data_IF_822574647805
#
_entry.id   IF_822574647805
#
_cell.length_a   1.000
_cell.length_b   1.000
_cell.length_c   1.000
_cell.angle_alpha   90.00
_cell.angle_beta   90.00
_cell.angle_gamma   90.00
#
_symmetry.space_group_name_H-M   'P 1'
#
loop_
_entity.id
_entity.type
_entity.pdbx_description
1 polymer ?
#
# COMPACT_ATOMS: atom_id res chain seq x y z
N UNK A 1 16.71 0.59 -12.34
CA UNK A 1 15.72 1.45 -12.63
C UNK A 1 15.98 1.95 -11.32
N UNK A 2 16.02 3.45 -10.61
CA UNK A 2 16.46 3.74 -9.86
C UNK A 2 14.87 3.63 -9.00
N UNK A 3 15.23 3.73 -7.93
CA UNK A 3 14.01 3.31 -6.55
C UNK A 3 13.85 4.43 -5.36
N UNK A 4 13.14 5.49 -5.77
CA UNK A 4 13.14 6.08 -4.11
C UNK A 4 11.97 5.29 -2.91
N UNK A 5 13.25 5.59 -2.34
CA UNK A 5 11.94 5.45 -0.74
C UNK A 5 11.57 6.13 0.01
N UNK A 6 10.32 6.63 0.34
CA UNK A 6 9.56 7.47 0.29
C UNK A 6 9.53 6.82 1.76
N UNK A 7 8.54 6.23 2.24
CA UNK A 7 8.26 5.72 3.95
C UNK A 7 6.67 6.71 4.04
N UNK A 8 5.84 7.09 3.33
CA UNK A 8 5.50 8.14 3.66
C UNK A 8 3.86 7.83 3.88
N UNK A 9 2.59 8.37 4.65
CA UNK A 9 1.18 8.01 4.21
C UNK A 9 0.79 8.89 3.07
N UNK A 10 -0.16 7.89 2.61
CA UNK A 10 -1.04 8.42 1.11
C UNK A 10 -2.24 7.83 1.22
N UNK A 11 -3.14 8.51 0.82
CA UNK A 11 -5.01 8.47 0.43
C UNK A 11 -5.03 7.59 -0.43
N UNK A 12 -5.75 6.70 0.32
CA UNK A 12 -6.46 5.80 -0.90
C UNK A 12 -7.69 6.61 -2.00
N UNK A 13 -8.22 6.65 -3.28
CA UNK A 13 -9.15 7.49 -3.89
C UNK A 13 -10.12 6.52 -4.30
N UNK A 14 -11.19 6.66 -4.73
CA UNK A 14 -12.10 5.69 -5.17
C UNK A 14 -12.93 5.12 -4.11
N UNK A 15 -13.50 4.12 -4.14
CA UNK A 15 -14.51 3.53 -3.41
C UNK A 15 -14.03 2.22 -2.57
N UNK A 16 -13.56 2.68 -1.73
CA UNK A 16 -12.69 1.69 -0.65
C UNK A 16 -13.79 1.67 0.19
N UNK A 17 -14.09 -0.35 -0.12
CA UNK A 17 -14.81 -0.44 1.00
C UNK A 17 -14.35 -1.21 2.39
N UNK A 18 -14.90 -0.62 3.39
CA UNK A 18 -14.17 -1.13 4.49
C UNK A 18 -13.66 -2.52 4.84
N UNK A 19 -14.57 -3.10 3.93
CA UNK A 19 -14.66 -4.85 3.83
C UNK A 19 -12.99 -5.39 3.65
N UNK A 20 -12.92 -6.39 4.64
CA UNK A 20 -11.61 -6.69 4.17
C UNK A 20 -12.14 -8.36 4.00
N UNK A 21 -11.61 -8.79 3.12
CA UNK A 21 -11.64 -10.16 1.73
C UNK A 21 -11.39 -11.34 3.29
N UNK A 22 -12.50 -12.51 2.84
CA UNK A 22 -11.93 -13.63 3.94
C UNK A 22 -10.69 -14.21 4.33
N UNK A 23 -9.73 -13.62 3.21
CA UNK A 23 -8.33 -14.08 3.87
C UNK A 23 -7.64 -12.98 4.79
N UNK A 24 -8.87 -12.03 5.05
CA UNK A 24 -7.75 -10.76 5.78
C UNK A 24 -7.08 -9.84 5.15
N UNK A 25 -7.13 -9.96 3.67
CA UNK A 25 -6.72 -8.97 2.52
C UNK A 25 -7.56 -7.80 2.44
N UNK A 26 -6.78 -6.81 2.34
CA UNK A 26 -7.41 -5.70 2.48
C UNK A 26 -7.82 -5.19 0.91
N UNK A 27 -9.01 -4.57 0.43
CA UNK A 27 -8.99 -4.60 -0.93
C UNK A 27 -8.03 -3.12 -1.26
N UNK A 28 -7.42 -3.15 -2.55
CA UNK A 28 -6.44 -2.46 -3.10
C UNK A 28 -7.71 -1.77 -4.01
N UNK A 29 -7.43 -0.61 -3.72
CA UNK A 29 -7.80 0.82 -4.04
C UNK A 29 -7.31 1.43 -5.65
N UNK A 30 -8.37 1.95 -6.02
CA UNK A 30 -8.18 1.91 -7.58
C UNK A 30 -7.32 3.00 -8.09
N UNK A 31 -6.91 4.21 -6.62
CA UNK A 31 -5.24 4.71 -6.81
C UNK A 31 -5.57 5.54 -5.71
N UNK A 32 -4.47 6.15 -5.46
CA UNK A 32 -3.62 6.44 -4.29
C UNK A 32 -3.26 8.24 -4.52
N UNK A 33 -3.77 8.85 -4.19
CA UNK A 33 -2.63 10.42 -3.85
C UNK A 33 -1.74 10.43 -2.42
N UNK A 34 -0.92 11.13 -3.39
CA UNK A 34 0.84 10.86 -2.64
C UNK A 34 1.07 12.72 -3.44
N UNK A 35 1.59 13.66 -2.62
CA UNK A 35 2.22 15.17 -2.56
C UNK A 35 1.13 15.67 -3.35
N UNK A 36 0.04 15.25 -3.95
CA UNK A 36 -1.22 15.89 -5.03
C UNK A 36 -1.11 15.69 -5.90
N UNK A 37 -0.58 14.40 -6.30
CA UNK A 37 -0.51 13.75 -7.43
C UNK A 37 -1.65 12.19 -7.17
N UNK A 38 -2.50 11.81 -8.13
CA UNK A 38 -2.65 11.08 -8.06
C UNK A 38 -2.23 9.41 -8.90
N UNK A 39 -2.06 8.86 -8.15
CA UNK A 39 -1.55 7.50 -8.96
C UNK A 39 -2.76 6.25 -9.04
N UNK A 40 -2.65 5.67 -10.53
CA UNK A 40 -3.57 5.12 -10.81
C UNK A 40 -3.34 3.43 -10.38
N UNK A 41 -3.78 2.76 -9.93
CA UNK A 41 -3.47 1.38 -10.01
C UNK A 41 -3.82 0.72 -11.10
N UNK A 42 -2.86 0.12 -12.11
CA UNK A 42 -3.00 -0.40 -13.26
C UNK A 42 -3.14 -1.71 -12.40
N UNK A 43 -1.81 -2.23 -12.76
CA UNK A 43 -1.57 -3.99 -12.38
C UNK A 43 -1.32 -4.59 -10.96
N UNK A 44 -1.72 -5.54 -10.31
CA UNK A 44 -1.17 -6.34 -9.23
C UNK A 44 -0.31 -6.56 -9.91
N UNK A 45 0.82 -6.53 -9.28
CA UNK A 45 2.04 -7.47 -9.42
C UNK A 45 2.21 -8.48 -8.54
N UNK A 46 2.23 -8.32 -7.28
CA UNK A 46 1.90 -9.20 -6.13
C UNK A 46 1.67 -8.62 -5.14
N UNK A 47 1.08 -9.53 -4.17
CA UNK A 47 0.97 -8.92 -2.42
C UNK A 47 1.73 -10.32 -1.75
N UNK A 48 1.83 -9.97 -0.16
CA UNK A 48 2.21 -10.28 0.64
C UNK A 48 1.46 -9.62 1.99
N UNK A 49 2.17 -10.66 3.04
CA UNK A 49 2.22 -10.03 4.42
C UNK A 49 3.17 -10.38 5.16
N UNK A 50 3.26 -9.94 6.13
CA UNK A 50 4.85 -9.66 7.22
C UNK A 50 4.80 -10.61 7.82
N UNK A 51 5.35 -12.07 7.59
CA UNK A 51 5.35 -13.44 7.94
C UNK A 51 6.05 -13.93 9.30
N UNK A 52 6.81 -13.27 9.34
CA UNK A 52 8.09 -13.62 10.07
C UNK A 52 8.52 -12.37 11.05
N UNK A 53 8.35 -12.92 12.60
CA UNK A 53 8.42 -11.58 13.50
C UNK A 53 9.28 -12.07 14.96
N UNK A 54 10.11 -11.66 15.17
CA UNK A 54 10.55 -11.74 16.53
C UNK A 54 10.54 -10.42 17.05
N UNK A 55 10.08 -9.72 16.64
CA UNK A 55 10.50 -8.09 17.76
C UNK A 55 8.63 -7.41 17.33
N UNK A 56 7.39 -8.34 17.85
CA UNK A 56 6.50 -7.95 18.16
C UNK A 56 5.13 -7.73 16.95
N UNK A 57 4.15 -7.55 17.41
CA UNK A 57 3.11 -7.64 16.79
C UNK A 57 2.63 -6.56 15.49
N UNK A 58 3.57 -5.28 16.07
CA UNK A 58 3.26 -4.22 14.73
C UNK A 58 3.96 -4.56 13.19
N UNK A 59 4.53 -5.42 13.67
CA UNK A 59 5.59 -5.81 11.99
C UNK A 59 4.56 -6.60 11.01
N UNK A 60 3.76 -7.43 11.67
CA UNK A 60 2.90 -8.44 11.50
C UNK A 60 1.69 -8.39 10.74
N UNK A 61 1.57 -7.23 11.25
CA UNK A 61 0.13 -5.89 10.68
C UNK A 61 0.05 -5.70 9.38
N UNK A 62 1.02 -5.77 8.82
CA UNK A 62 1.48 -5.06 7.20
C UNK A 62 1.35 -5.78 5.99
N UNK A 63 0.14 -5.08 5.54
CA UNK A 63 -0.17 -6.10 4.05
C UNK A 63 0.07 -5.35 2.79
N UNK A 64 1.07 -5.90 2.21
CA UNK A 64 1.99 -5.17 1.07
C UNK A 64 1.29 -5.78 0.09
N UNK A 65 2.08 -4.44 -0.99
CA UNK A 65 1.35 -4.73 -2.29
C UNK A 65 2.16 -4.10 -3.41
N UNK A 66 2.64 -4.98 -4.29
CA UNK A 66 3.43 -3.90 -5.33
C UNK A 66 2.72 -4.06 -6.77
N UNK A 67 2.61 -3.22 -7.29
CA UNK A 67 1.72 -2.59 -8.31
C UNK A 67 2.55 -1.32 -9.01
N UNK A 68 1.75 -1.90 -10.39
CA UNK A 68 2.21 -0.72 -11.77
C UNK A 68 0.94 0.10 -11.81
N UNK A 69 1.38 1.12 -12.06
CA UNK A 69 0.47 2.13 -12.07
C UNK A 69 0.24 2.68 -13.70
N UNK A 70 -0.53 3.02 -13.83
CA UNK A 70 -1.47 3.05 -15.48
C UNK A 70 -0.34 3.91 -16.36
N UNK A 71 0.89 4.48 -15.59
CA UNK A 71 2.18 5.30 -16.40
C UNK A 71 3.32 4.23 -16.48
N UNK A 72 3.49 2.87 -15.81
CA UNK A 72 4.53 2.34 -16.04
C UNK A 72 4.97 2.23 -15.05
N UNK A 73 4.69 3.23 -13.45
CA UNK A 73 5.79 3.05 -12.60
C UNK A 73 5.23 2.00 -11.60
N UNK A 74 6.24 1.46 -10.59
CA UNK A 74 6.61 0.32 -10.23
C UNK A 74 6.08 1.23 -8.64
N UNK A 75 5.46 0.32 -8.15
CA UNK A 75 5.20 1.22 -6.75
C UNK A 75 4.77 0.15 -5.63
N UNK A 76 4.97 0.40 -4.45
CA UNK A 76 4.76 -0.75 -3.25
C UNK A 76 4.67 -0.15 -2.05
N UNK A 77 3.17 -0.52 -1.84
CA UNK A 77 2.51 0.67 -1.01
C UNK A 77 2.38 -0.92 0.42
N UNK A 78 1.96 -0.39 1.71
CA UNK A 78 1.45 -1.56 3.00
C UNK A 78 0.23 -0.72 3.29
N UNK A 79 -0.59 -1.72 3.76
CA UNK A 79 -1.74 -1.65 4.47
C UNK A 79 -1.36 -2.07 6.06
N UNK A 80 -1.34 -0.74 6.74
CA UNK A 80 -1.44 -1.22 8.62
C UNK A 80 -2.67 -1.36 8.72
N UNK A 81 -2.82 -2.51 9.57
CA UNK A 81 -4.25 -3.19 9.75
C UNK A 81 -3.80 -2.77 11.64
N UNK A 82 -2.93 -2.60 11.62
CA UNK A 82 -2.73 -1.97 13.25
C UNK A 82 -3.09 -0.48 13.78
N UNK A 83 -2.95 0.14 12.87
CA UNK A 83 -3.43 1.54 12.67
C UNK A 83 -4.57 1.89 13.59
N UNK A 84 -4.35 2.69 14.52
CA UNK A 84 -5.34 2.96 15.80
C UNK A 84 -6.16 4.16 14.64
N UNK A 85 -7.60 4.50 15.08
CA UNK A 85 -8.38 5.72 14.55
C UNK A 85 -7.74 6.49 14.00
N UNK A 86 -8.02 6.98 13.69
CA UNK A 86 -7.23 8.57 12.69
C UNK A 86 -6.12 8.32 12.53
N UNK A 87 -5.48 7.30 11.78
CA UNK A 87 -4.45 7.46 11.64
C UNK A 87 -4.05 6.62 10.62
N UNK A 88 -3.57 7.16 10.02
CA UNK A 88 -3.04 6.60 8.17
C UNK A 88 -2.98 5.13 8.27
N UNK A 89 -3.84 4.40 7.11
CA UNK A 89 -3.78 3.21 7.21
C UNK A 89 -2.62 2.79 5.91
N UNK A 90 -2.25 3.51 4.88
CA UNK A 90 -1.92 3.41 3.63
C UNK A 90 -0.53 4.07 3.51
N UNK A 91 0.53 3.30 3.59
CA UNK A 91 2.00 3.94 3.65
C UNK A 91 2.06 3.10 1.90
N UNK A 92 2.99 4.62 1.20
CA UNK A 92 4.02 4.69 0.18
C UNK A 92 5.28 4.23 0.37
N UNK A 93 5.71 3.36 0.08
CA UNK A 93 7.45 2.58 0.75
C UNK A 93 8.65 2.84 0.51
N UNK A 94 7.81 2.61 -1.55
CA UNK A 94 9.12 2.32 -2.56
C UNK A 94 7.96 3.22 -4.09
N UNK A 95 8.73 4.12 -4.80
CA UNK A 95 8.45 4.39 -6.24
C UNK A 95 9.41 4.25 -6.66
N UNK A 96 9.58 3.59 -8.34
CA UNK A 96 10.60 3.82 -9.04
C UNK A 96 10.31 4.94 -9.78
N UNK A 97 11.35 5.41 -10.48
CA UNK A 97 11.86 7.04 -10.63
C UNK A 97 11.81 6.95 -12.23
N UNK A 98 10.76 7.37 -12.91
CA UNK A 98 10.96 7.45 -14.70
C UNK A 98 12.21 8.06 -15.17
#
# INVERSE_FOLDING_TARGET
MPIRFVSKPIEPVGAVGSEVSAGGEPPLPQAFRFEGEEMEVGALVRTWRSTKDDRGDTYLKRHWFEFETSEGRRVVVYFDRGARRGQPRWWLYTITIA
#
